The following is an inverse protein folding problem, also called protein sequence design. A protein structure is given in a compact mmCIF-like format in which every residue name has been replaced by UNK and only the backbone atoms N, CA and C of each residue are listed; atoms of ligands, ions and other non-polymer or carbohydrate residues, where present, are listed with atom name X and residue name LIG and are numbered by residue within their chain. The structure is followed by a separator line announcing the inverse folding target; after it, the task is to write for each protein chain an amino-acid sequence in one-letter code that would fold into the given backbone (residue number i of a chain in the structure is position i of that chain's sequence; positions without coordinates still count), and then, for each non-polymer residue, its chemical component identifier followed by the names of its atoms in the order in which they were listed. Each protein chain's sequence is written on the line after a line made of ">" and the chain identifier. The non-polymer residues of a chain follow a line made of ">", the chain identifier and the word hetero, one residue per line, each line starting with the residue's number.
data_IF_793929820621
#
_entry.id   IF_793929820621
#
_cell.length_a   1.000
_cell.length_b   1.000
_cell.length_c   1.000
_cell.angle_alpha   90.00
_cell.angle_beta   90.00
_cell.angle_gamma   90.00
#
_symmetry.space_group_name_H-M   'P 1'
#
loop_
_entity.id
_entity.type
_entity.pdbx_description
1 polymer ?
#
# COMPACT_ATOMS: atom_id res chain seq x y z
N UNK A 1 9.92 -18.30 -10.18
CA UNK A 1 9.32 -19.32 -9.17
C UNK A 1 8.66 -20.39 -10.26
N UNK A 2 8.90 -21.62 -10.49
CA UNK A 2 8.37 -22.58 -11.18
C UNK A 2 7.08 -23.42 -11.23
N UNK A 3 6.36 -23.20 -11.68
CA UNK A 3 4.64 -23.56 -11.55
C UNK A 3 4.15 -24.70 -12.55
N UNK A 4 3.70 -25.61 -12.72
CA UNK A 4 2.76 -25.93 -13.39
C UNK A 4 2.04 -25.62 -14.93
N UNK A 5 2.39 -25.95 -15.99
CA UNK A 5 1.80 -25.29 -17.40
C UNK A 5 0.81 -25.58 -17.14
N UNK A 6 -0.50 -25.99 -16.72
CA UNK A 6 -1.71 -25.39 -16.68
C UNK A 6 -1.86 -24.12 -16.15
N UNK A 7 -1.73 -24.01 -14.68
CA UNK A 7 -1.17 -22.52 -13.89
C UNK A 7 -0.49 -21.38 -14.78
N UNK A 8 0.67 -21.89 -15.43
CA UNK A 8 1.38 -21.12 -16.38
C UNK A 8 0.39 -20.35 -17.60
N UNK A 9 0.01 -21.49 -17.84
CA UNK A 9 -1.39 -21.21 -19.37
C UNK A 9 -2.30 -20.02 -18.66
N UNK A 10 -3.09 -20.06 -17.36
CA UNK A 10 -4.03 -19.47 -17.17
C UNK A 10 -3.08 -18.13 -16.74
N UNK A 11 -2.12 -17.43 -16.05
CA UNK A 11 -1.53 -16.32 -15.67
C UNK A 11 -0.78 -15.86 -17.16
N UNK A 12 -0.60 -16.30 -18.57
CA UNK A 12 0.30 -16.48 -19.69
C UNK A 12 -0.83 -16.09 -20.60
N UNK A 13 -2.45 -16.51 -20.92
CA UNK A 13 -2.85 -16.49 -21.45
C UNK A 13 -2.83 -17.98 -22.85
N UNK A 14 -1.47 -18.01 -22.34
CA UNK A 14 -0.71 -19.05 -23.60
C UNK A 14 -1.51 -20.31 -23.60
N UNK A 15 -1.36 -21.54 -24.43
CA UNK A 15 -2.02 -22.54 -24.36
C UNK A 15 -0.59 -23.79 -24.03
N UNK A 16 -0.99 -24.98 -23.17
CA UNK A 16 -0.15 -25.39 -22.52
C UNK A 16 1.47 -26.04 -23.87
N UNK A 17 0.60 -26.02 -25.23
CA UNK A 17 1.36 -26.86 -26.29
C UNK A 17 2.24 -26.16 -26.46
N UNK A 18 2.28 -24.35 -26.76
CA UNK A 18 2.86 -23.32 -26.48
C UNK A 18 3.95 -23.12 -26.13
N UNK A 19 3.11 -23.27 -24.49
CA UNK A 19 4.47 -23.56 -23.28
C UNK A 19 4.95 -24.41 -23.20
N UNK A 20 4.97 -25.60 -23.26
CA UNK A 20 5.84 -26.90 -23.69
C UNK A 20 7.19 -26.28 -25.35
N UNK A 21 6.26 -26.01 -26.06
CA UNK A 21 7.27 -25.34 -27.28
C UNK A 21 8.50 -24.62 -26.40
N UNK A 22 7.50 -23.17 -25.50
CA UNK A 22 8.73 -22.63 -25.28
C UNK A 22 9.90 -23.25 -23.95
N UNK A 23 9.56 -24.08 -23.51
CA UNK A 23 10.23 -24.58 -22.75
C UNK A 23 11.21 -25.71 -23.38
N UNK A 24 10.86 -26.65 -24.56
CA UNK A 24 12.32 -27.27 -25.19
C UNK A 24 12.63 -26.28 -25.71
N UNK A 25 12.33 -25.22 -26.58
CA UNK A 25 13.31 -24.25 -27.28
C UNK A 25 14.41 -23.75 -26.41
N UNK A 26 14.38 -23.82 -24.78
CA UNK A 26 14.68 -22.96 -23.51
C UNK A 26 14.18 -21.62 -23.73
N UNK A 27 13.53 -21.23 -24.26
CA UNK A 27 13.02 -19.58 -24.06
C UNK A 27 12.30 -19.68 -22.88
N UNK A 28 12.15 -20.57 -22.14
CA UNK A 28 11.96 -20.10 -20.83
C UNK A 28 12.71 -21.32 -20.02
N UNK A 29 12.81 -21.16 -18.46
CA UNK A 29 13.57 -21.91 -17.68
C UNK A 29 12.52 -22.54 -17.23
N UNK A 30 13.02 -24.22 -17.55
CA UNK A 30 11.98 -25.29 -17.16
C UNK A 30 12.62 -26.20 -15.83
N UNK A 31 11.80 -26.95 -15.57
CA UNK A 31 12.55 -28.04 -14.93
C UNK A 31 11.60 -29.51 -14.69
N UNK A 32 11.92 -30.36 -15.16
CA UNK A 32 11.18 -31.84 -14.93
C UNK A 32 11.80 -32.25 -13.48
N UNK A 33 10.24 -32.59 -12.93
CA UNK A 33 10.62 -33.18 -11.88
C UNK A 33 10.74 -34.60 -11.60
N UNK A 34 10.95 -35.44 -10.35
CA UNK A 34 11.10 -37.20 -10.70
C UNK A 34 10.00 -37.67 -11.34
N UNK A 35 8.79 -37.23 -10.77
CA UNK A 35 7.41 -37.99 -11.86
C UNK A 35 7.63 -37.66 -12.46
N UNK A 36 8.50 -37.35 -13.74
CA UNK A 36 7.60 -36.72 -15.29
C UNK A 36 7.34 -35.51 -15.75
N UNK A 37 6.94 -34.67 -14.25
CA UNK A 37 5.65 -33.22 -14.81
C UNK A 37 6.94 -32.49 -14.92
N UNK A 38 6.31 -31.46 -15.48
CA UNK A 38 7.55 -30.41 -15.92
C UNK A 38 6.75 -29.39 -15.62
N UNK A 39 7.50 -28.04 -15.17
CA UNK A 39 7.41 -26.76 -14.74
C UNK A 39 8.26 -25.93 -14.93
N UNK A 40 7.50 -24.30 -15.49
CA UNK A 40 7.99 -23.57 -15.98
C UNK A 40 7.87 -22.64 -15.27
N UNK A 41 9.10 -21.26 -15.71
CA UNK A 41 9.44 -20.48 -14.98
C UNK A 41 8.54 -18.79 -15.95
N UNK A 42 7.58 -18.95 -16.11
CA UNK A 42 6.74 -17.59 -17.21
C UNK A 42 7.13 -16.15 -16.39
N UNK A 43 8.08 -15.95 -15.58
CA UNK A 43 8.19 -14.60 -15.05
C UNK A 43 9.00 -13.46 -16.48
N UNK A 44 9.81 -14.21 -17.53
CA UNK A 44 10.25 -13.73 -18.70
C UNK A 44 9.25 -13.65 -19.71
N UNK A 45 8.47 -14.31 -19.42
CA UNK A 45 6.92 -14.01 -20.93
C UNK A 45 6.33 -12.73 -20.54
N UNK A 46 6.04 -13.13 -18.97
CA UNK A 46 4.94 -12.08 -18.28
C UNK A 46 5.53 -10.42 -18.02
N UNK A 47 6.98 -10.68 -17.82
CA UNK A 47 8.44 -9.07 -18.28
C UNK A 47 7.69 -8.13 -19.18
N UNK A 48 7.36 -8.75 -20.36
CA UNK A 48 7.19 -8.30 -21.45
C UNK A 48 6.16 -7.14 -21.76
N UNK A 49 4.78 -7.16 -20.79
CA UNK A 49 3.38 -6.58 -20.63
C UNK A 49 4.34 -5.22 -19.32
N UNK A 50 4.14 -4.19 -20.28
CA UNK A 50 4.44 -2.83 -19.62
C UNK A 50 2.97 -2.43 -18.98
N UNK A 51 2.48 -3.19 -17.98
CA UNK A 51 0.99 -2.98 -17.16
C UNK A 51 2.06 -1.24 -16.82
N UNK A 52 0.55 -0.07 -16.73
CA UNK A 52 0.64 1.16 -15.98
C UNK A 52 -0.24 0.91 -14.71
N UNK A 53 0.38 0.95 -13.78
CA UNK A 53 -0.46 1.44 -12.93
C UNK A 53 -0.26 2.60 -11.86
N UNK A 54 -1.41 3.43 -11.60
CA UNK A 54 -1.77 4.69 -11.24
C UNK A 54 -1.74 4.85 -10.31
N UNK A 55 -1.20 5.33 -8.77
CA UNK A 55 -1.57 4.86 -7.64
C UNK A 55 -1.64 6.78 -6.86
N UNK A 56 -3.19 6.59 -6.42
CA UNK A 56 -3.00 7.77 -5.45
C UNK A 56 -3.54 7.90 -4.36
N UNK A 57 -3.15 8.46 -3.27
CA UNK A 57 -3.26 8.27 -2.11
C UNK A 57 -3.75 10.01 -1.16
N UNK A 58 -4.47 9.73 -0.26
CA UNK A 58 -4.96 10.83 0.99
C UNK A 58 -4.36 10.31 2.19
N UNK A 59 -4.11 11.33 3.16
CA UNK A 59 -4.01 10.67 4.51
C UNK A 59 -4.93 10.23 5.49
N UNK A 60 -6.18 11.17 4.94
CA UNK A 60 -7.75 10.98 5.95
C UNK A 60 -8.64 11.21 4.88
N UNK A 61 -9.62 10.72 5.56
CA UNK A 61 -10.72 10.30 4.42
C UNK A 61 -11.58 12.01 4.67
N UNK A 62 -10.94 12.76 5.24
CA UNK A 62 -11.45 13.80 4.77
C UNK A 62 -11.04 14.57 3.66
N UNK A 63 -10.19 14.44 3.00
CA UNK A 63 -9.25 14.27 1.77
C UNK A 63 -9.78 13.61 0.98
N UNK A 64 -11.42 12.94 0.84
CA UNK A 64 -11.67 12.17 -0.42
C UNK A 64 -11.83 13.09 -1.62
N UNK A 65 -12.15 14.65 -1.71
CA UNK A 65 -12.36 15.19 -3.08
C UNK A 65 -11.01 15.55 -3.55
N UNK A 66 -9.66 15.57 -2.85
CA UNK A 66 -8.48 15.44 -3.32
C UNK A 66 -8.35 14.40 -3.75
N UNK A 67 -8.59 12.99 -2.88
CA UNK A 67 -8.17 11.76 -3.94
C UNK A 67 -9.11 11.70 -5.39
N UNK A 68 -10.02 12.10 -5.26
CA UNK A 68 -10.94 11.69 -6.45
C UNK A 68 -10.26 12.57 -7.52
N UNK A 69 -9.59 13.70 -7.46
CA UNK A 69 -9.33 14.59 -8.10
C UNK A 69 -7.72 13.74 -8.65
N UNK A 70 -7.34 13.57 -7.83
CA UNK A 70 -5.86 12.83 -8.33
C UNK A 70 -6.48 11.20 -9.32
N UNK A 71 -7.50 10.79 -8.92
CA UNK A 71 -7.93 9.71 -9.47
C UNK A 71 -8.40 10.36 -11.26
N UNK A 72 -8.94 11.12 -11.20
CA UNK A 72 -9.60 11.55 -12.34
C UNK A 72 -8.08 12.01 -13.57
N UNK A 73 -7.12 13.15 -12.96
CA UNK A 73 -6.12 13.41 -13.48
C UNK A 73 -5.28 12.40 -14.02
N UNK A 74 -4.96 10.99 -13.20
CA UNK A 74 -4.13 9.93 -13.52
C UNK A 74 -5.19 9.18 -14.49
N UNK A 75 -6.54 9.14 -14.18
CA UNK A 75 -7.23 8.17 -15.76
C UNK A 75 -7.00 9.26 -17.18
N UNK A 76 -7.39 10.45 -17.07
CA UNK A 76 -7.34 11.10 -18.21
C UNK A 76 -6.07 11.18 -18.80
N UNK A 77 -4.76 11.23 -17.56
CA UNK A 77 -3.91 10.82 -18.49
C UNK A 77 -2.77 9.53 -18.63
N UNK A 78 -3.65 8.74 -18.43
CA UNK A 78 -3.66 7.26 -18.84
C UNK A 78 -4.76 6.62 -18.86
N UNK A 79 -5.13 6.49 -19.92
CA UNK A 79 -6.64 5.54 -19.98
C UNK A 79 -6.13 4.43 -20.20
N UNK A 80 -7.32 3.80 -19.55
CA UNK A 80 -6.99 2.58 -19.45
C UNK A 80 -6.09 1.63 -18.62
N UNK A 81 -5.20 2.63 -17.51
CA UNK A 81 -5.07 2.03 -16.63
C UNK A 81 -5.51 1.48 -15.43
N UNK A 82 -4.42 0.63 -14.75
CA UNK A 82 -5.30 0.20 -13.21
C UNK A 82 -4.86 1.48 -12.15
N UNK A 83 -6.12 1.71 -11.41
CA UNK A 83 -5.72 2.87 -10.63
C UNK A 83 -6.02 2.27 -9.36
N UNK A 84 -5.24 2.14 -8.15
CA UNK A 84 -5.23 1.75 -6.90
C UNK A 84 -4.67 2.92 -5.79
N UNK A 85 -5.78 3.05 -4.58
CA UNK A 85 -5.57 4.09 -4.02
C UNK A 85 -5.84 4.02 -2.65
N UNK A 86 -5.03 4.73 -2.38
CA UNK A 86 -5.20 4.57 -0.48
C UNK A 86 -5.75 5.43 0.31
N UNK A 87 -6.29 5.60 1.31
CA UNK A 87 -6.66 6.92 2.60
C UNK A 87 -5.63 6.34 3.78
N UNK A 88 -3.99 7.11 3.90
CA UNK A 88 -3.45 6.08 5.41
C UNK A 88 -2.08 7.10 5.21
N UNK A 89 -1.56 7.73 5.79
CA UNK A 89 -0.25 8.52 5.92
C UNK A 89 0.57 7.85 5.43
N UNK A 90 1.65 8.82 4.13
CA UNK A 90 3.00 8.89 3.61
C UNK A 90 3.83 7.40 4.31
N UNK A 91 3.70 7.84 5.80
CA UNK A 91 4.65 7.26 6.56
C UNK A 91 4.20 5.19 6.63
N UNK A 92 3.55 5.15 6.40
CA UNK A 92 2.45 3.55 6.46
C UNK A 92 2.60 3.06 5.52
N UNK A 93 4.13 2.18 5.26
CA UNK A 93 3.87 1.19 4.39
C UNK A 93 3.16 -0.06 4.21
N UNK A 94 2.40 -0.29 5.75
CA UNK A 94 0.91 -1.04 5.73
C UNK A 94 0.11 -0.97 4.80
N UNK A 95 0.08 -0.16 3.97
CA UNK A 95 -1.58 0.05 3.11
C UNK A 95 -1.61 -1.05 1.98
N UNK A 96 -2.71 -1.01 1.93
CA UNK A 96 -3.51 -2.41 1.47
C UNK A 96 -3.14 -2.14 -0.60
N UNK A 97 -3.11 -0.99 -1.18
CA UNK A 97 -2.68 -0.78 -2.85
C UNK A 97 -1.21 -0.44 -2.53
N UNK A 98 -0.93 -0.19 -1.91
CA UNK A 98 0.48 0.13 -1.72
C UNK A 98 1.36 -1.62 -1.54
N UNK A 99 0.69 -2.20 -0.76
CA UNK A 99 1.47 -3.26 -0.54
C UNK A 99 1.17 -4.43 -2.12
N UNK A 100 0.02 -4.18 -2.19
CA UNK A 100 -0.34 -4.78 -3.93
C UNK A 100 0.40 -4.73 -4.78
N UNK A 101 0.99 -3.68 -5.36
CA UNK A 101 2.21 -3.16 -6.25
C UNK A 101 2.94 -3.53 -5.48
N UNK A 102 3.94 -3.27 -4.16
CA UNK A 102 5.02 -3.50 -3.82
C UNK A 102 5.26 -5.49 -4.01
N UNK A 103 4.27 -6.35 -3.64
CA UNK A 103 4.20 -7.87 -4.00
C UNK A 103 4.49 -8.12 -5.33
N UNK A 104 3.55 -7.23 -6.05
CA UNK A 104 3.79 -7.91 -8.05
C UNK A 104 5.58 -7.27 -8.39
N UNK A 105 5.75 -5.98 -8.05
CA UNK A 105 7.65 -5.93 -8.26
C UNK A 105 7.95 -6.87 -7.27
N UNK A 106 8.12 -7.38 -6.23
CA UNK A 106 9.17 -8.71 -5.15
C UNK A 106 9.30 -9.92 -6.48
N UNK A 107 7.46 -10.25 -6.81
CA UNK A 107 7.39 -10.99 -8.30
C UNK A 107 8.08 -11.08 -9.14
N UNK A 108 8.64 -9.53 -9.77
CA UNK A 108 9.26 -9.60 -11.17
C UNK A 108 8.54 -9.14 -11.51
N UNK A 109 7.12 -8.32 -11.49
CA UNK A 109 6.51 -7.58 -12.58
C UNK A 109 7.38 -7.05 -13.10
N UNK A 110 7.39 -6.42 -14.12
CA UNK A 110 7.72 -5.04 -14.92
C UNK A 110 6.00 -4.46 -14.89
N UNK A 111 6.50 -3.09 -14.45
CA UNK A 111 5.18 -2.05 -13.81
C UNK A 111 5.61 -0.86 -14.61
N UNK A 112 5.19 0.14 -14.93
CA UNK A 112 5.05 1.54 -14.64
C UNK A 112 4.44 2.04 -14.11
N UNK A 113 4.77 2.50 -12.63
CA UNK A 113 4.04 3.39 -11.64
C UNK A 113 3.97 4.59 -11.81
N UNK A 114 2.90 5.21 -11.90
CA UNK A 114 2.49 7.05 -12.06
C UNK A 114 1.90 7.07 -10.78
N UNK A 115 2.21 8.87 -10.48
CA UNK A 115 2.10 9.20 -9.43
C UNK A 115 1.39 10.71 -9.59
N UNK A 116 1.07 10.98 -8.93
CA UNK A 116 0.48 13.07 -8.94
C UNK A 116 1.86 13.52 -8.44
N UNK A 117 2.16 13.25 -7.51
CA UNK A 117 3.85 13.81 -6.92
C UNK A 117 4.59 12.77 -5.98
N UNK A 118 5.66 12.79 -5.60
CA UNK A 118 6.24 12.04 -5.21
C UNK A 118 5.43 11.49 -3.82
N UNK A 119 5.27 12.38 -2.42
CA UNK A 119 5.19 12.29 -1.83
C UNK A 119 3.45 11.47 -1.04
N UNK A 120 2.50 11.37 -2.80
CA UNK A 120 1.83 10.58 -2.76
C UNK A 120 2.61 8.96 -2.83
N UNK A 121 3.22 8.54 -3.50
CA UNK A 121 3.84 7.07 -3.25
C UNK A 121 4.53 7.17 -1.89
N UNK A 122 5.37 7.60 -1.39
CA UNK A 122 5.59 7.51 0.33
C UNK A 122 6.46 9.11 0.26
N UNK A 123 6.27 9.08 1.75
CA UNK A 123 7.20 9.99 2.01
C UNK A 123 8.58 10.03 2.83
N UNK A 124 9.16 7.83 2.92
CA UNK A 124 10.48 7.96 3.21
C UNK A 124 10.31 6.60 2.63
N UNK A 125 11.74 6.37 1.77
CA UNK A 125 11.87 5.02 0.92
C UNK A 125 11.15 5.06 -0.44
N UNK A 126 11.04 6.33 -1.23
CA UNK A 126 10.31 6.49 -2.64
C UNK A 126 11.92 6.16 -2.97
N UNK A 127 13.37 6.50 -2.84
CA UNK A 127 14.02 5.78 -3.30
C UNK A 127 14.30 4.16 -3.90
N UNK A 128 13.59 3.83 -2.98
CA UNK A 128 13.63 2.52 -2.37
C UNK A 128 12.58 1.80 -3.57
N UNK A 129 11.13 2.29 -3.72
CA UNK A 129 10.32 2.20 -4.42
C UNK A 129 11.10 2.34 -5.49
N UNK A 130 11.63 3.36 -6.19
CA UNK A 130 11.72 3.70 -7.55
C UNK A 130 13.51 2.51 -8.19
N UNK A 131 14.09 2.01 -7.07
CA UNK A 131 15.00 1.27 -7.34
C UNK A 131 14.02 0.07 -7.62
N UNK A 132 13.50 -0.79 -6.92
CA UNK A 132 12.55 -1.99 -7.22
C UNK A 132 11.92 -1.88 -8.48
N UNK A 133 11.44 -0.56 -9.01
CA UNK A 133 11.07 -0.62 -10.02
C UNK A 133 11.68 -0.87 -10.90
N UNK A 134 12.97 0.15 -11.40
CA UNK A 134 14.00 -0.23 -12.55
C UNK A 134 14.99 -1.69 -12.51
N UNK A 135 14.70 -1.86 -11.66
CA UNK A 135 15.50 -3.03 -11.47
C UNK A 135 14.62 -4.00 -12.38
N UNK A 136 12.98 -4.02 -12.21
CA UNK A 136 12.09 -5.11 -12.46
C UNK A 136 12.26 -4.41 -14.30
N UNK A 137 13.10 -3.50 -14.17
CA UNK A 137 12.64 -2.87 -15.68
C UNK A 137 11.58 -1.89 -15.73
N UNK A 138 10.88 -1.78 -15.21
CA UNK A 138 9.69 -0.65 -15.01
C UNK A 138 10.19 0.49 -15.30
N UNK A 139 9.11 1.52 -14.67
CA UNK A 139 9.68 2.85 -14.61
C UNK A 139 8.67 3.76 -13.79
N UNK A 140 9.05 4.81 -13.28
CA UNK A 140 8.31 5.53 -12.17
C UNK A 140 8.31 6.76 -12.76
N UNK A 141 6.84 7.31 -13.33
CA UNK A 141 6.37 8.80 -13.50
C UNK A 141 5.59 9.54 -12.47
N UNK A 142 6.52 10.50 -12.32
CA UNK A 142 5.76 11.21 -11.45
C UNK A 142 4.99 12.95 -12.34
N UNK A 143 3.97 13.07 -12.32
CA UNK A 143 3.12 14.00 -13.34
C UNK A 143 3.05 15.53 -13.09
N UNK A 144 3.74 15.67 -11.81
CA UNK A 144 4.16 16.93 -10.99
C UNK A 144 5.42 17.67 -10.67
N UNK A 145 6.38 17.63 -12.07
CA UNK A 145 7.55 18.41 -11.68
C UNK A 145 7.54 19.75 -11.73
N UNK A 146 6.44 20.43 -11.37
CA UNK A 146 6.83 21.68 -11.26
C UNK A 146 6.60 22.34 -10.13
N UNK A 147 5.93 21.39 -8.91
CA UNK A 147 6.42 21.78 -7.39
C UNK A 147 7.41 22.36 -6.89
N UNK A 148 8.16 23.67 -6.69
CA UNK A 148 9.50 24.13 -6.00
C UNK A 148 9.74 22.59 -5.57
N UNK A 149 10.34 21.94 -5.50
CA UNK A 149 10.89 20.95 -4.56
C UNK A 149 11.24 21.72 -3.30
N UNK A 150 10.39 21.95 -1.69
CA UNK A 150 10.58 22.05 -0.95
C UNK A 150 12.43 22.05 -0.47
N UNK A 151 12.87 22.96 -0.24
CA UNK A 151 14.36 22.55 0.75
C UNK A 151 14.56 21.50 1.33
N UNK A 152 15.94 21.03 1.34
CA UNK A 152 16.35 19.73 1.90
C UNK A 152 15.64 19.73 3.37
N UNK A 153 15.65 21.11 3.89
CA UNK A 153 15.60 21.10 5.48
C UNK A 153 14.25 21.26 5.66
N UNK A 154 13.29 21.87 4.53
CA UNK A 154 11.84 21.89 4.95
C UNK A 154 11.50 20.49 5.09
N UNK A 155 12.03 19.38 3.79
CA UNK A 155 11.75 18.56 3.91
C UNK A 155 11.78 17.61 4.98
N UNK A 156 13.30 17.62 5.40
CA UNK A 156 13.25 17.08 6.86
C UNK A 156 12.40 17.49 8.28
N UNK A 157 12.35 18.23 7.95
CA UNK A 157 11.27 19.74 9.27
C UNK A 157 10.14 18.69 9.33
N UNK A 158 9.39 18.90 7.53
CA UNK A 158 8.02 18.41 7.67
C UNK A 158 8.07 16.69 8.02
N UNK A 159 9.07 15.77 7.49
CA UNK A 159 8.95 14.43 8.15
C UNK A 159 9.61 14.35 9.62
N UNK A 160 10.24 14.88 10.06
CA UNK A 160 10.25 15.00 11.92
C UNK A 160 9.25 15.15 12.60
N UNK A 161 8.57 16.30 12.04
CA UNK A 161 6.86 16.93 12.25
C UNK A 161 5.94 15.45 12.31
N UNK A 162 6.18 14.82 11.48
CA UNK A 162 5.45 13.81 10.86
C UNK A 162 5.41 12.44 11.55
N UNK A 163 7.08 12.19 12.52
CA UNK A 163 7.23 10.98 13.10
C UNK A 163 6.49 11.59 13.77
N UNK A 164 7.01 12.73 14.68
CA UNK A 164 6.86 13.25 16.55
C UNK A 164 5.44 12.35 16.58
N UNK A 165 4.43 13.43 15.47
CA UNK A 165 3.31 13.95 15.60
C UNK A 165 2.98 12.00 15.66
N UNK A 166 3.34 10.88 14.99
CA UNK A 166 2.92 9.58 14.78
C UNK A 166 3.54 8.48 15.99
N UNK A 167 4.44 9.20 16.86
CA UNK A 167 4.57 8.81 18.22
C UNK A 167 4.09 9.27 19.03
N UNK A 168 3.91 10.68 19.27
CA UNK A 168 2.71 11.50 19.85
C UNK A 168 1.26 10.86 19.88
N UNK A 169 1.02 10.33 19.10
CA UNK A 169 -0.35 9.63 19.03
C UNK A 169 -0.30 8.30 19.16
N UNK A 170 0.61 7.48 19.08
CA UNK A 170 0.71 6.25 19.80
C UNK A 170 1.34 6.43 21.65
N UNK A 171 1.62 7.38 21.93
CA UNK A 171 2.35 7.58 23.30
C UNK A 171 0.91 7.73 23.72
N UNK A 172 0.18 8.93 23.63
CA UNK A 172 -1.07 9.13 24.20
C UNK A 172 -2.19 8.19 23.97
N UNK A 173 -2.25 7.42 22.99
CA UNK A 173 -3.17 6.37 22.46
C UNK A 173 -3.40 5.30 23.64
N UNK A 174 -2.55 5.41 23.56
CA UNK A 174 -2.09 4.30 24.71
C UNK A 174 -2.81 4.60 26.49
N UNK A 175 -2.19 5.97 26.65
CA UNK A 175 -2.61 6.53 28.21
C UNK A 175 -4.35 6.71 28.71
N UNK A 176 -4.71 6.62 26.76
CA UNK A 176 -6.83 6.92 26.57
C UNK A 176 -7.37 5.47 27.23
N UNK A 177 -6.93 4.88 26.66
CA UNK A 177 -6.90 2.98 27.43
C UNK A 177 -6.74 2.27 28.35
N UNK A 178 -5.55 2.89 29.16
CA UNK A 178 -5.56 3.10 30.46
C UNK A 178 -6.38 3.69 31.81
N UNK A 179 -7.25 4.87 31.52
CA UNK A 179 -7.59 5.31 32.35
C UNK A 179 -9.36 5.07 32.35
N UNK A 180 -9.88 4.13 31.01
CA UNK A 180 -10.53 3.79 31.18
C UNK A 180 -11.14 2.71 31.86
N UNK A 181 -10.17 2.33 32.05
CA UNK A 181 -9.94 0.50 33.01
C UNK A 181 -10.13 1.16 34.68
N UNK A 182 -9.88 2.38 34.90
CA UNK A 182 -9.50 2.67 36.29
C UNK A 182 -10.38 3.52 37.28
N UNK A 183 -11.55 3.58 36.55
CA UNK A 183 -13.21 4.47 37.16
C UNK A 183 -14.47 3.08 36.69
N UNK A 184 -14.41 2.22 37.35
CA UNK A 184 -15.75 1.73 37.70
C UNK A 184 -15.47 1.11 39.02
N UNK A 185 -15.64 1.46 40.39
CA UNK A 185 -15.92 0.95 41.66
C UNK A 185 -17.07 1.37 41.82
N UNK A 186 -18.44 1.28 42.51
CA UNK A 186 -19.21 2.13 43.05
C UNK A 186 -19.32 1.33 44.16
N UNK A 187 -18.69 2.55 45.08
CA UNK A 187 -19.20 2.11 46.87
C UNK A 187 -20.44 2.51 47.07
N UNK A 188 -21.31 1.57 46.89
CA UNK A 188 -22.61 1.62 47.47
C UNK A 188 -22.55 0.87 48.99
N UNK A 189 -22.60 2.06 50.16
CA UNK A 189 -22.59 1.33 51.33
C UNK A 189 -23.67 2.72 52.03
N UNK A 190 -24.86 2.48 52.60
CA UNK A 190 -25.78 2.64 53.75
C UNK A 190 -25.27 3.90 54.73
N UNK A 191 -26.03 5.14 55.05
CA UNK A 191 -27.15 5.16 56.29
C UNK A 191 -27.77 6.17 55.84
N UNK A 192 -28.85 5.97 56.29
CA UNK A 192 -30.11 5.34 57.89
C UNK A 192 -29.90 6.67 58.15
N UNK A 193 -30.61 8.14 58.13
CA UNK A 193 -31.27 8.31 59.68
C UNK A 193 -32.24 9.07 59.53
N UNK A 194 -33.90 8.71 59.51
CA UNK A 194 -34.78 9.58 60.15
C UNK A 194 -34.66 10.71 60.66
N UNK A 195 -36.02 11.34 61.08
CA UNK A 195 -36.40 12.69 61.83
C UNK A 195 -36.27 13.81 61.28
N UNK A 196 -37.41 14.80 61.14
CA UNK A 196 -38.73 14.92 62.38
C UNK A 196 -39.18 16.10 61.09
N UNK A 197 -40.28 15.58 61.17
CA UNK A 197 -41.28 16.73 61.35
C UNK A 197 -41.48 18.11 62.33
N UNK A 198 -42.03 19.31 62.13
CA UNK A 198 -42.22 20.41 62.45
C UNK A 198 -43.13 21.56 61.65
N UNK A 199 -44.01 21.31 61.29
CA UNK A 199 -45.21 22.45 61.45
C UNK A 199 -45.26 24.19 61.59
N UNK A 200 -45.98 24.75 61.06
CA UNK A 200 -45.91 26.00 61.17
C UNK A 200 -46.17 27.51 59.81
N UNK A 201 -47.41 27.48 60.01
CA UNK A 201 -47.84 28.32 59.34
C UNK A 201 -47.87 29.00 58.07
#
# INVERSE_FOLDING_TARGET
>A
MYITLKKASELTGLSTVTLRKYADTKTIPSITLPSGHRRVDVRGIMRDRDEVICYARVSSRKQSDDLSRQVETLRSEFPGSEVVSDIASGLNFKRKGLNTILVRLLRGDKLTLVVTHRDRLARFGYELIEFLVQENGGKLVVLDNGSIEPSPESKLTTDLLSILHRFSCRAYGHRSHQNTKNTCEPDCAAAGHTEEVVRGE
#
